data_IF_593687717885
#
_entry.id   IF_593687717885
#
_cell.length_a   1.000
_cell.length_b   1.000
_cell.length_c   1.000
_cell.angle_alpha   90.00
_cell.angle_beta   90.00
_cell.angle_gamma   90.00
#
_symmetry.space_group_name_H-M   'P 1'
#
loop_
_entity.id
_entity.type
_entity.pdbx_description
1 polymer ?
#
# COMPACT_ATOMS: atom_id res chain seq x y z
N UNK A 1 0.79 6.97 -1.22
CA UNK A 1 1.36 6.22 -0.85
C UNK A 1 2.62 5.43 -0.84
N UNK A 2 3.36 5.31 0.11
CA UNK A 2 4.93 4.50 -0.07
C UNK A 2 5.57 3.39 0.14
N UNK A 3 4.52 2.39 0.40
CA UNK A 3 4.86 1.00 -0.07
C UNK A 3 3.47 0.03 -0.77
N UNK A 4 3.82 -0.72 -1.20
CA UNK A 4 2.55 -1.25 -1.89
C UNK A 4 3.30 -3.07 -1.75
N UNK A 5 2.40 -3.96 -1.75
CA UNK A 5 2.84 -5.54 -2.35
C UNK A 5 1.57 -6.09 -2.83
N UNK A 6 1.85 -7.07 -3.84
CA UNK A 6 0.84 -7.92 -4.44
C UNK A 6 0.52 -8.98 -3.76
N UNK A 7 -0.05 -9.72 -3.85
CA UNK A 7 -0.17 -11.33 -3.57
C UNK A 7 -1.09 -11.46 -2.54
N UNK A 8 -0.63 -12.58 -1.86
CA UNK A 8 -2.30 -13.28 -0.89
C UNK A 8 -2.19 -12.51 0.53
N UNK A 9 -3.05 -12.89 1.28
CA UNK A 9 -3.96 -12.06 2.60
C UNK A 9 -3.57 -13.43 3.64
N UNK A 10 -1.86 -13.14 3.44
CA UNK A 10 -1.38 -14.29 4.40
C UNK A 10 -0.17 -13.53 5.10
N UNK A 11 0.52 -14.71 6.30
CA UNK A 11 1.48 -13.81 6.87
C UNK A 11 2.77 -13.23 6.33
N UNK A 12 3.07 -14.35 5.29
CA UNK A 12 4.60 -14.31 4.19
C UNK A 12 3.91 -13.13 3.68
N UNK A 13 3.19 -13.05 2.81
CA UNK A 13 2.81 -11.57 1.91
C UNK A 13 2.81 -10.52 2.95
N UNK A 14 2.26 -10.54 4.28
CA UNK A 14 2.21 -9.56 4.93
C UNK A 14 3.39 -8.62 5.63
N UNK A 15 4.84 -10.10 6.17
CA UNK A 15 6.00 -9.49 5.98
C UNK A 15 6.50 -8.61 5.07
N UNK A 16 6.55 -9.35 3.96
CA UNK A 16 7.09 -8.51 2.16
C UNK A 16 6.66 -7.10 2.37
N UNK A 17 5.33 -6.71 2.55
CA UNK A 17 4.36 -5.70 2.90
C UNK A 17 5.59 -4.41 3.65
N UNK A 18 5.57 -5.11 4.93
CA UNK A 18 5.78 -4.04 5.91
C UNK A 18 7.57 -4.16 5.71
N UNK A 19 8.38 -5.02 4.86
CA UNK A 19 9.73 -4.89 4.81
C UNK A 19 10.08 -3.95 4.04
N UNK A 20 8.89 -3.63 2.97
CA UNK A 20 8.76 -2.81 1.76
C UNK A 20 8.93 -1.02 2.59
N UNK A 21 7.99 -1.21 3.29
CA UNK A 21 7.30 -0.69 4.27
C UNK A 21 8.36 0.80 5.13
N UNK A 22 9.27 -0.59 5.60
CA UNK A 22 10.27 -0.07 6.65
C UNK A 22 11.47 0.48 5.72
N UNK A 23 11.86 -0.08 4.52
CA UNK A 23 12.32 0.52 3.72
C UNK A 23 11.97 2.13 3.31
N UNK A 24 10.73 2.43 3.47
CA UNK A 24 10.02 3.79 3.08
C UNK A 24 9.59 4.23 4.15
N UNK A 25 10.24 4.50 5.01
CA UNK A 25 9.76 5.29 6.25
C UNK A 25 11.35 5.66 7.31
N UNK A 26 11.38 6.86 7.92
CA UNK A 26 12.16 6.98 8.29
C UNK A 26 11.58 7.55 10.21
N UNK A 27 12.14 7.19 11.27
CA UNK A 27 12.37 7.64 12.56
C UNK A 27 10.58 7.54 13.16
N UNK A 28 10.20 7.59 14.51
CA UNK A 28 8.99 6.99 14.80
C UNK A 28 7.51 7.72 14.15
N UNK A 29 6.84 6.76 14.21
CA UNK A 29 5.29 6.82 13.40
C UNK A 29 4.36 5.77 14.02
N UNK A 30 3.06 6.75 13.78
CA UNK A 30 1.95 5.95 13.88
C UNK A 30 1.15 4.99 12.79
N UNK A 31 1.20 3.78 13.22
CA UNK A 31 0.38 3.26 11.74
C UNK A 31 -0.95 2.77 12.16
N UNK A 32 -2.12 2.53 11.46
CA UNK A 32 -3.13 2.02 11.36
C UNK A 32 -3.89 0.60 10.70
N UNK A 33 -4.25 -0.34 10.60
CA UNK A 33 -4.90 -1.74 10.36
C UNK A 33 -5.90 -1.60 10.42
N UNK A 34 -6.85 -2.59 9.48
CA UNK A 34 -7.39 -3.55 10.53
C UNK A 34 -7.05 -4.79 11.65
N UNK A 35 -8.14 -5.61 11.83
CA UNK A 35 -8.10 -6.26 12.77
C UNK A 35 -7.23 -7.68 11.95
N UNK A 36 -6.58 -7.43 11.06
CA UNK A 36 -6.26 -8.78 10.70
C UNK A 36 -4.85 -9.37 11.26
N UNK A 37 -4.74 -10.61 11.79
CA UNK A 37 -4.01 -11.15 12.48
C UNK A 37 -3.10 -11.37 12.37
N UNK A 38 -2.56 -11.31 10.69
CA UNK A 38 -1.38 -11.44 10.51
C UNK A 38 -0.07 -9.75 11.06
N UNK A 39 -0.91 -8.83 10.61
CA UNK A 39 -0.33 -7.52 11.43
C UNK A 39 0.01 -7.76 12.48
N UNK A 40 -1.09 -8.02 13.50
CA UNK A 40 -0.48 -7.94 15.06
C UNK A 40 0.34 -8.21 15.63
N UNK A 41 1.12 -9.38 15.20
CA UNK A 41 2.53 -9.85 15.31
C UNK A 41 3.76 -8.83 14.26
N UNK A 42 3.62 -9.20 13.14
CA UNK A 42 4.49 -8.69 11.95
C UNK A 42 4.41 -7.54 12.33
N UNK A 43 3.84 -6.26 12.97
CA UNK A 43 3.87 -5.18 12.65
C UNK A 43 4.69 -4.38 14.03
N UNK A 44 4.65 -4.79 15.42
CA UNK A 44 6.08 -4.85 16.36
C UNK A 44 6.98 -5.68 15.69
N UNK A 45 7.25 -6.47 15.14
CA UNK A 45 8.13 -7.27 14.88
C UNK A 45 9.22 -6.47 13.87
N UNK A 46 8.38 -5.85 13.23
CA UNK A 46 9.34 -5.27 12.00
C UNK A 46 9.94 -4.08 12.27
N UNK A 47 9.29 -3.14 12.85
CA UNK A 47 9.65 -1.98 13.59
C UNK A 47 9.62 -1.81 14.69
N UNK A 48 9.53 -2.37 15.69
CA UNK A 48 10.11 -2.12 17.10
C UNK A 48 9.85 -1.48 17.65
N UNK A 49 10.35 -0.56 18.38
CA UNK A 49 10.33 1.08 19.08
C UNK A 49 10.00 2.24 18.19
N UNK A 50 10.18 1.82 16.68
CA UNK A 50 9.94 3.34 15.95
C UNK A 50 7.95 3.16 15.47
N UNK A 51 7.60 2.27 15.84
CA UNK A 51 6.36 2.27 15.68
C UNK A 51 4.61 2.30 16.70
N UNK A 52 4.15 3.11 16.66
CA UNK A 52 3.42 3.04 17.53
C UNK A 52 1.75 2.64 16.98
N UNK A 53 1.09 1.31 17.13
CA UNK A 53 0.27 0.59 16.30
C UNK A 53 -1.29 0.51 16.83
N UNK A 54 -2.32 0.79 16.01
CA UNK A 54 -3.60 1.00 16.56
C UNK A 54 -4.43 0.17 15.65
N UNK A 55 -5.93 -0.39 15.80
CA UNK A 55 -6.25 -1.25 14.91
C UNK A 55 -7.68 -0.39 15.11
N UNK A 56 -8.12 -0.55 13.63
CA UNK A 56 -9.88 -0.02 14.03
C UNK A 56 -10.56 -1.68 13.26
N UNK A 57 -11.15 -2.08 14.05
CA UNK A 57 -12.05 -3.45 13.88
C UNK A 57 -13.47 -2.84 13.65
N UNK A 58 -14.13 -2.84 12.04
CA UNK A 58 -15.42 -3.02 11.70
C UNK A 58 -16.36 -4.53 12.28
N UNK A 59 -17.21 -4.26 12.62
CA UNK A 59 -18.26 -5.54 12.26
C UNK A 59 -19.45 -5.26 11.67
N UNK A 60 -19.70 -5.75 10.46
CA UNK A 60 -20.86 -5.97 10.09
C UNK A 60 -21.72 -7.53 10.08
N UNK A 61 -22.65 -6.88 9.85
CA UNK A 61 -23.96 -8.09 9.76
C UNK A 61 -23.57 -8.67 9.17
N UNK A 62 -24.49 -9.86 9.48
CA UNK A 62 -24.13 -11.39 8.54
C UNK A 62 -25.28 -12.06 7.77
N UNK A 63 -26.37 -10.90 8.37
CA UNK A 63 -27.64 -10.98 7.20
C UNK A 63 -27.88 -10.29 6.05
N UNK A 64 -27.50 -11.30 5.47
CA UNK A 64 -28.21 -10.55 3.18
C UNK A 64 -29.47 -11.11 3.13
N UNK A 65 -30.23 -10.36 3.62
CA UNK A 65 -31.42 -10.19 3.54
C UNK A 65 -32.23 -9.68 2.01
N UNK A 66 -30.92 -8.50 1.72
CA UNK A 66 -30.76 -7.59 0.71
C UNK A 66 -30.16 -7.93 -0.39
N UNK A 67 -30.66 -8.13 -1.78
CA UNK A 67 -30.08 -8.43 -3.40
C UNK A 67 -27.99 -8.37 -3.08
N UNK A 68 -28.11 -9.16 -3.83
CA UNK A 68 -26.62 -10.04 -4.37
C UNK A 68 -25.42 -8.68 -4.12
N UNK A 69 -25.80 -7.21 -4.24
CA UNK A 69 -24.94 -6.34 -4.73
C UNK A 69 -25.39 -5.22 -3.30
N UNK A 70 -26.04 -5.61 -2.23
CA UNK A 70 -25.88 -4.40 -1.52
C UNK A 70 -25.17 -4.89 -0.28
N UNK A 71 -24.39 -3.41 -0.08
CA UNK A 71 -23.01 -3.70 1.10
C UNK A 71 -23.45 -4.38 2.30
N UNK A 72 -22.78 -4.81 3.07
CA UNK A 72 -23.54 -5.32 4.52
C UNK A 72 -23.21 -4.15 5.63
N UNK A 73 -24.79 -4.30 6.42
CA UNK A 73 -24.81 -2.99 7.59
C UNK A 73 -23.70 -3.00 8.14
N UNK A 74 -23.00 -2.03 8.24
CA UNK A 74 -21.66 -2.03 9.43
C UNK A 74 -22.74 -1.73 11.09
N UNK A 75 -22.48 -2.87 11.94
CA UNK A 75 -22.59 -3.16 12.90
C UNK A 75 -22.21 -1.94 14.23
N UNK A 76 -20.66 -1.64 14.48
CA UNK A 76 -20.14 -1.35 14.63
C UNK A 76 -18.76 -1.14 14.85
N UNK A 77 -17.92 -0.24 14.97
CA UNK A 77 -16.33 0.23 14.82
C UNK A 77 -15.82 0.01 16.15
N UNK A 78 -14.04 -0.09 16.92
CA UNK A 78 -14.16 -0.10 17.68
C UNK A 78 -12.17 -0.27 17.75
N UNK A 79 -12.11 1.03 18.16
CA UNK A 79 -10.95 1.44 18.05
C UNK A 79 -9.91 0.04 19.29
N UNK A 80 -8.28 -0.65 18.76
CA UNK A 80 -7.75 -1.28 19.77
C UNK A 80 -6.52 -0.42 19.83
N UNK A 81 -5.60 -0.70 20.83
CA UNK A 81 -4.28 -0.14 20.65
C UNK A 81 -3.73 -1.75 20.99
N UNK A 82 -3.08 -1.61 19.93
CA UNK A 82 -1.89 -3.28 19.52
C UNK A 82 -1.09 -2.98 19.97
N UNK A 83 -0.08 -2.07 20.22
CA UNK A 83 1.33 -1.72 20.44
C UNK A 83 1.73 -0.51 20.91
N UNK A 84 2.53 -0.02 21.85
CA UNK A 84 2.71 1.12 21.84
C UNK A 84 2.02 2.08 23.10
N UNK A 85 2.61 3.45 22.40
CA UNK A 85 1.07 4.33 22.59
C UNK A 85 0.54 5.46 21.56
N UNK A 86 -0.13 4.65 20.53
CA UNK A 86 -0.77 5.59 19.66
C UNK A 86 -1.79 6.56 20.22
N UNK A 87 -2.00 7.20 19.52
CA UNK A 87 -2.91 8.62 19.44
C UNK A 87 -4.51 8.02 19.11
N UNK A 88 -5.22 8.10 20.03
CA UNK A 88 -6.57 7.06 19.91
C UNK A 88 -6.83 7.82 18.98
N UNK A 89 -7.08 9.23 19.02
CA UNK A 89 -7.90 9.93 17.88
C UNK A 89 -7.56 9.97 16.65
N UNK A 90 -6.25 9.38 16.26
CA UNK A 90 -5.74 9.27 14.61
C UNK A 90 -5.95 7.39 14.69
N UNK A 91 -6.37 7.28 15.23
CA UNK A 91 -6.94 5.54 14.90
C UNK A 91 -7.74 5.36 14.02
N UNK A 92 -7.74 5.02 12.36
CA UNK A 92 -8.89 5.26 11.21
C UNK A 92 -8.49 4.53 10.70
N UNK A 93 -9.27 4.35 9.43
CA UNK A 93 -9.04 3.46 7.86
C UNK A 93 -9.52 4.66 6.75
N UNK A 94 -9.77 5.38 7.20
CA UNK A 94 -10.24 6.17 6.21
C UNK A 94 -9.00 6.76 5.02
N UNK A 95 -7.73 6.98 5.41
CA UNK A 95 -7.16 7.34 4.22
C UNK A 95 -6.60 6.01 3.42
N UNK A 96 -6.80 4.39 3.94
CA UNK A 96 -6.50 3.32 3.03
C UNK A 96 -8.02 2.94 2.18
N UNK A 97 -9.13 3.82 2.60
CA UNK A 97 -10.33 3.94 2.35
C UNK A 97 -10.65 4.67 0.95
N UNK A 98 -9.80 5.69 1.07
CA UNK A 98 -9.88 6.51 0.14
C UNK A 98 -8.81 5.99 -0.67
N UNK A 99 -7.71 5.37 -0.34
CA UNK A 99 -7.08 4.75 -1.57
C UNK A 99 -7.73 3.79 -1.77
N UNK A 100 -8.44 2.85 -1.87
CA UNK A 100 -8.94 1.65 -2.13
C UNK A 100 -10.16 1.77 -3.42
N UNK A 101 -10.96 2.78 -2.95
CA UNK A 101 -11.97 3.80 -3.66
C UNK A 101 -11.43 4.47 -4.99
N UNK A 102 -10.34 5.46 -4.72
CA UNK A 102 -9.08 5.50 -5.81
C UNK A 102 -9.29 4.58 -7.12
N UNK A 103 -8.67 3.56 -6.31
CA UNK A 103 -7.72 2.33 -6.89
C UNK A 103 -9.10 1.72 -8.24
N UNK A 104 -10.26 1.69 -7.25
CA UNK A 104 -11.57 1.16 -8.14
C UNK A 104 -11.92 1.66 -9.16
N UNK A 105 -11.57 2.95 -8.82
CA UNK A 105 -12.45 3.92 -9.95
C UNK A 105 -11.54 3.89 -10.89
N UNK A 106 -10.53 4.50 -10.82
CA UNK A 106 -9.25 5.10 -11.77
C UNK A 106 -8.79 3.56 -12.77
N UNK A 107 -8.94 2.38 -11.98
CA UNK A 107 -8.27 0.92 -12.86
C UNK A 107 -9.65 -0.22 -13.08
N UNK A 108 -9.71 -0.42 -13.92
CA UNK A 108 -11.01 -1.18 -14.40
C UNK A 108 -10.85 -2.57 -13.83
N UNK A 109 -9.38 -3.27 -13.91
CA UNK A 109 -9.26 -4.37 -13.38
C UNK A 109 -9.86 -4.84 -11.76
N UNK A 110 -10.11 -3.60 -10.88
CA UNK A 110 -10.30 -3.51 -9.76
C UNK A 110 -12.07 -3.68 -9.54
N UNK A 111 -12.26 -3.14 -10.75
CA UNK A 111 -13.79 -3.14 -10.78
C UNK A 111 -14.78 -4.37 -11.14
N UNK A 112 -16.14 -4.89 -10.95
CA UNK A 112 -16.93 -5.79 -10.48
C UNK A 112 -17.68 -5.82 -12.04
N UNK A 113 -17.98 -7.26 -12.85
CA UNK A 113 -18.69 -7.37 -13.64
C UNK A 113 -18.37 -6.87 -15.17
N UNK A 114 -16.78 -6.81 -15.27
CA UNK A 114 -16.24 -6.28 -16.54
C UNK A 114 -15.35 -6.97 -16.93
N UNK A 115 -15.57 -7.01 -18.47
CA UNK A 115 -14.12 -8.01 -19.29
C UNK A 115 -12.64 -7.10 -19.07
N UNK A 116 -12.47 -6.15 -18.34
CA UNK A 116 -11.38 -6.09 -17.96
C UNK A 116 -10.32 -6.14 -16.93
N UNK A 117 -10.10 -7.76 -16.96
CA UNK A 117 -9.43 -8.62 -15.89
C UNK A 117 -7.86 -8.98 -16.07
N UNK A 118 -7.01 -9.35 -15.10
CA UNK A 118 -5.80 -9.30 -15.12
C UNK A 118 -5.40 -10.93 -15.53
N UNK A 119 -5.03 -11.24 -17.03
CA UNK A 119 -4.44 -11.98 -16.79
C UNK A 119 -3.03 -13.33 -16.84
N UNK A 120 -2.43 -11.87 -16.28
CA UNK A 120 -0.88 -12.55 -16.16
C UNK A 120 -0.52 -11.19 -15.03
N UNK A 121 0.19 -11.99 -13.68
CA UNK A 121 0.48 -11.19 -12.58
C UNK A 121 1.02 -10.20 -13.04
N UNK A 122 2.61 -10.41 -13.70
CA UNK A 122 3.71 -9.42 -14.22
C UNK A 122 2.90 -8.36 -14.50
N UNK A 123 1.76 -8.15 -15.28
CA UNK A 123 0.90 -7.09 -16.01
C UNK A 123 0.06 -6.50 -14.87
N UNK A 124 -0.19 -7.43 -13.87
CA UNK A 124 -1.34 -6.62 -13.02
C UNK A 124 -0.36 -5.89 -12.12
N UNK A 125 0.61 -6.55 -11.54
CA UNK A 125 2.18 -5.66 -10.82
C UNK A 125 2.68 -4.08 -11.14
N UNK A 126 2.79 -4.38 -13.05
CA UNK A 126 3.07 -3.07 -13.82
C UNK A 126 2.20 -1.89 -13.49
N UNK A 127 0.83 -2.52 -13.80
CA UNK A 127 -0.03 -1.70 -13.95
C UNK A 127 -0.37 -0.89 -12.34
N UNK A 128 -0.60 -1.93 -11.01
CA UNK A 128 -0.63 -0.55 -9.93
C UNK A 128 1.08 -0.37 -9.75
N UNK A 129 2.05 -0.72 -10.38
CA UNK A 129 3.24 0.47 -10.55
C UNK A 129 2.73 1.90 -11.10
N UNK A 130 2.32 1.67 -11.99
CA UNK A 130 2.03 2.54 -12.78
C UNK A 130 1.39 3.59 -12.05
N UNK A 131 0.04 3.20 -11.55
CA UNK A 131 -0.74 3.59 -10.85
C UNK A 131 -0.30 4.60 -9.96
N UNK A 132 0.34 3.57 -8.90
CA UNK A 132 0.78 4.27 -7.30
C UNK A 132 1.97 5.44 -8.03
N UNK A 133 2.39 5.05 -9.10
CA UNK A 133 3.61 6.62 -9.69
C UNK A 133 2.87 7.60 -9.43
N UNK A 134 1.58 7.48 -11.22
CA UNK A 134 0.99 8.75 -11.09
C UNK A 134 0.17 9.60 -9.83
N UNK A 135 -0.15 8.47 -8.89
CA UNK A 135 -0.86 8.87 -7.32
C UNK A 135 -0.19 9.82 -6.96
N UNK A 136 1.09 9.50 -6.90
CA UNK A 136 2.05 10.19 -5.95
C UNK A 136 3.14 11.12 -6.79
N UNK A 137 3.13 11.37 -8.10
CA UNK A 137 4.14 12.01 -8.50
C UNK A 137 3.40 13.14 -9.79
N UNK A 138 2.06 12.51 -10.18
CA UNK A 138 1.28 13.27 -11.15
C UNK A 138 0.15 13.77 -10.89
N UNK A 139 -0.47 13.30 -9.84
CA UNK A 139 -2.27 13.57 -9.66
C UNK A 139 -1.60 14.49 -8.54
N UNK A 140 -2.52 15.84 -8.70
CA UNK A 140 -3.23 16.93 -7.70
C UNK A 140 -4.28 15.97 -6.97
N UNK A 141 -4.16 16.00 -5.58
CA UNK A 141 -5.46 15.67 -4.73
C UNK A 141 -5.98 16.74 -4.06
N UNK A 142 -7.46 16.72 -4.20
CA UNK A 142 -8.34 17.32 -3.70
C UNK A 142 -8.37 17.87 -2.23
N UNK A 143 -7.75 17.14 -1.32
CA UNK A 143 -7.36 17.16 -0.17
C UNK A 143 -6.25 18.48 0.29
N UNK A 144 -5.43 18.10 -0.75
CA UNK A 144 -3.80 18.61 -0.34
C UNK A 144 -3.98 19.30 -1.33
N UNK A 145 -4.90 19.96 -1.95
CA UNK A 145 -4.19 20.77 -3.56
C UNK A 145 -2.89 20.37 -3.91
N UNK A 146 -2.30 19.84 -3.82
CA UNK A 146 -0.99 19.35 -4.82
C UNK A 146 -0.86 17.60 -4.66
N UNK A 147 0.19 17.16 -5.06
CA UNK A 147 0.45 15.86 -5.28
C UNK A 147 1.05 15.27 -4.14
N UNK A 148 0.95 14.15 -3.60
CA UNK A 148 1.64 13.03 -2.28
C UNK A 148 3.25 13.48 -2.25
N UNK A 149 3.80 14.12 -3.13
CA UNK A 149 5.51 13.50 -3.69
C UNK A 149 5.55 14.91 -2.94
N UNK A 150 4.76 16.27 -3.62
CA UNK A 150 5.05 17.58 -2.86
C UNK A 150 5.04 17.90 -1.43
N UNK A 151 3.84 16.98 -0.83
CA UNK A 151 3.77 17.64 0.72
C UNK A 151 4.34 16.76 1.32
N UNK A 152 4.95 15.70 0.67
CA UNK A 152 6.35 15.30 1.35
C UNK A 152 7.79 16.07 1.20
N UNK A 153 7.83 16.72 0.49
CA UNK A 153 8.86 17.25 0.20
C UNK A 153 10.09 16.41 -1.11
N UNK A 154 9.21 15.66 -1.77
CA UNK A 154 9.87 14.94 -2.59
C UNK A 154 10.78 15.53 -4.10
N UNK A 155 9.17 16.56 -4.34
CA UNK A 155 9.66 17.32 -5.33
C UNK A 155 8.62 18.61 -5.47
N UNK A 156 9.34 19.75 -6.21
CA UNK A 156 8.58 21.16 -5.90
C UNK A 156 7.65 21.05 -6.80
N UNK A 157 7.30 20.62 -7.57
CA UNK A 157 5.71 20.41 -8.72
C UNK A 157 5.73 19.23 -9.31
N UNK A 158 4.30 18.53 -9.58
CA UNK A 158 3.95 17.95 -10.40
C UNK A 158 4.27 17.27 -11.31
N UNK A 159 4.66 16.11 -11.80
CA UNK A 159 5.58 15.64 -13.09
C UNK A 159 4.51 15.90 -13.97
N UNK A 160 4.97 15.59 -14.92
CA UNK A 160 4.12 15.14 -16.36
C UNK A 160 4.45 14.12 -16.45
N UNK A 161 3.46 13.04 -17.19
CA UNK A 161 3.52 11.47 -17.82
C UNK A 161 4.51 11.17 -18.24
N UNK A 162 5.71 12.24 -19.27
CA UNK A 162 7.01 12.18 -19.63
C UNK A 162 8.03 12.18 -18.82
N UNK A 163 8.05 12.73 -17.79
CA UNK A 163 9.13 12.89 -16.38
C UNK A 163 8.71 11.48 -15.89
N UNK A 164 7.67 11.05 -15.58
CA UNK A 164 7.41 9.75 -15.00
C UNK A 164 8.38 8.55 -15.82
N UNK A 165 7.79 8.33 -17.49
CA UNK A 165 8.21 7.39 -18.11
C UNK A 165 9.96 7.38 -18.06
N UNK A 166 10.41 8.75 -17.97
CA UNK A 166 12.42 9.00 -18.48
C UNK A 166 12.87 8.56 -17.01
N UNK A 167 12.00 8.93 -15.57
CA UNK A 167 12.66 8.77 -14.38
C UNK A 167 12.62 6.91 -14.15
N UNK A 168 11.73 6.23 -15.01
CA UNK A 168 11.11 4.85 -14.31
C UNK A 168 12.48 4.17 -15.94
N UNK A 169 12.26 4.66 -16.61
CA UNK A 169 13.91 4.06 -17.78
C UNK A 169 15.01 4.26 -17.13
N UNK A 170 15.58 5.39 -16.54
CA UNK A 170 16.59 5.03 -16.10
C UNK A 170 16.84 5.16 -14.64
N UNK A 171 15.45 4.57 -13.85
CA UNK A 171 15.84 3.37 -13.13
C UNK A 171 16.17 1.88 -13.50
N UNK A 172 15.32 1.44 -14.21
CA UNK A 172 15.80 0.17 -15.16
C UNK A 172 17.24 0.05 -15.62
N UNK A 173 17.69 1.41 -15.45
CA UNK A 173 19.53 1.02 -15.97
C UNK A 173 19.98 1.00 -14.61
N UNK A 174 20.07 1.46 -13.57
CA UNK A 174 20.52 1.58 -12.75
C UNK A 174 20.62 0.37 -11.82
N UNK A 175 19.20 -0.30 -11.93
CA UNK A 175 19.18 -1.41 -11.82
C UNK A 175 19.67 -2.85 -12.10
N UNK A 176 19.85 -2.62 -13.45
CA UNK A 176 20.43 -3.55 -14.77
C UNK A 176 22.31 -3.36 -14.52
N UNK A 177 22.68 -1.98 -14.09
CA UNK A 177 24.17 -1.79 -13.82
C UNK A 177 24.14 -2.85 -12.22
N UNK A 178 23.65 -2.40 -11.76
CA UNK A 178 23.92 -3.16 -10.20
C UNK A 178 23.76 -4.89 -10.45
N UNK A 179 22.52 -5.14 -10.88
CA UNK A 179 22.18 -6.23 -11.43
C UNK A 179 23.80 -7.48 -11.99
N UNK A 180 24.29 -6.32 -13.05
CA UNK A 180 25.47 -6.92 -13.51
C UNK A 180 26.87 -6.85 -12.73
N UNK A 181 26.76 -6.29 -11.85
CA UNK A 181 28.13 -6.12 -10.87
C UNK A 181 28.37 -6.67 -10.10
N UNK A 182 27.12 -8.11 -9.82
CA UNK A 182 27.04 -9.02 -8.68
C UNK A 182 27.17 -10.16 -9.74
N UNK A 183 28.60 -10.48 -9.56
CA UNK A 183 29.14 -12.01 -9.52
C UNK A 183 28.58 -12.77 -8.85
N UNK A 184 28.43 -14.16 -9.72
CA UNK A 184 27.89 -15.32 -8.66
C UNK A 184 28.61 -15.75 -7.79
N UNK A 185 28.37 -16.09 -6.68
CA UNK A 185 29.22 -16.26 -5.17
C UNK A 185 29.26 -17.98 -5.95
N UNK A 186 30.42 -18.21 -6.34
CA UNK A 186 30.59 -19.69 -6.80
C UNK A 186 30.01 -20.60 -5.41
N UNK A 187 29.05 -21.43 -5.17
CA UNK A 187 28.76 -22.37 -4.43
C UNK A 187 29.88 -23.07 -4.31
N UNK A 188 30.47 -23.45 -2.87
CA UNK A 188 31.54 -24.18 -2.46
C UNK A 188 30.47 -25.28 -2.18
N UNK A 189 30.42 -26.60 -3.23
CA UNK A 189 30.44 -27.63 -2.87
C UNK A 189 30.72 -28.21 -1.29
N UNK A 190 30.12 -28.99 -0.74
CA UNK A 190 31.03 -29.69 0.06
C UNK A 190 31.62 -30.92 -0.24
#
# INVERSE_FOLDING_TARGET
>A
MLAHHIGNRDGEHTQRFLDKLKDAVTGRFQLTSDGFPAYQYNVPFTFRNDVAYGCLIKTYSSTQEQTRYSPATMVSAEKSIAYGSPDPDRIGTSIVERVNLTLRMSLRRFTRLTNGHSKSLRHHIAMQNIFFATYNFVRKHSSIKMTPAMASGLTAKPWTTKELLEAAAEGQINVDNQASDVRPRKMLHP
#
